data_IF_068154505233
#
_entry.id   IF_068154505233
#
_cell.length_a   1.000
_cell.length_b   1.000
_cell.length_c   1.000
_cell.angle_alpha   90.00
_cell.angle_beta   90.00
_cell.angle_gamma   90.00
#
_symmetry.space_group_name_H-M   'P 1'
#
loop_
_entity.id
_entity.type
_entity.pdbx_description
1 polymer ?
#
# COMPACT_ATOMS: atom_id res chain seq x y z
N UNK A 1 23.44 -12.55 -9.61
CA UNK A 1 22.46 -11.19 -9.60
C UNK A 1 21.65 -10.99 -9.03
N UNK A 2 21.08 -12.21 -8.42
CA UNK A 2 20.10 -11.95 -7.27
C UNK A 2 20.41 -11.03 -5.83
N UNK A 3 21.62 -11.74 -5.68
CA UNK A 3 21.75 -11.58 -4.01
C UNK A 3 22.30 -10.48 -4.34
N UNK A 4 22.82 -9.16 -5.05
CA UNK A 4 23.17 -7.57 -5.37
C UNK A 4 22.14 -7.38 -5.64
N UNK A 5 20.95 -7.61 -5.84
CA UNK A 5 19.92 -7.23 -5.78
C UNK A 5 19.62 -6.87 -4.67
N UNK A 6 19.52 -8.02 -3.52
CA UNK A 6 18.61 -7.86 -2.14
C UNK A 6 19.55 -6.84 -1.11
N UNK A 7 20.92 -7.27 -1.80
CA UNK A 7 21.60 -6.00 -0.35
C UNK A 7 22.06 -4.67 -0.52
N UNK A 8 21.51 -4.16 -2.23
CA UNK A 8 20.97 -2.78 -2.67
C UNK A 8 20.17 -2.73 -2.47
N UNK A 9 19.12 -3.25 -2.21
CA UNK A 9 17.59 -2.84 -1.74
C UNK A 9 17.96 -2.76 -0.30
N UNK A 10 18.01 -3.84 0.13
CA UNK A 10 18.50 -3.86 1.81
C UNK A 10 18.80 -2.19 2.56
N UNK A 11 20.13 -2.21 1.61
CA UNK A 11 20.83 -0.89 1.67
C UNK A 11 20.03 0.29 2.21
N UNK A 12 19.23 0.91 0.62
CA UNK A 12 18.25 1.83 0.48
C UNK A 12 16.98 1.97 1.49
N UNK A 13 16.72 0.59 1.78
CA UNK A 13 15.74 0.18 2.75
C UNK A 13 16.10 0.83 4.24
N UNK A 14 17.11 0.44 4.75
CA UNK A 14 17.91 0.93 5.89
C UNK A 14 18.10 1.96 6.15
N UNK A 15 18.68 2.60 4.75
CA UNK A 15 18.65 4.44 4.74
C UNK A 15 17.24 5.01 4.94
N UNK A 16 16.54 4.75 4.20
CA UNK A 16 15.10 5.38 4.72
C UNK A 16 14.55 5.15 6.05
N UNK A 17 14.71 3.99 6.49
CA UNK A 17 14.46 3.55 7.90
C UNK A 17 15.17 4.84 8.79
N UNK A 18 16.61 4.86 8.66
CA UNK A 18 17.02 5.89 9.39
C UNK A 18 16.23 7.11 9.27
N UNK A 19 15.89 7.84 8.32
CA UNK A 19 15.62 8.85 7.50
C UNK A 19 14.43 9.30 8.49
N UNK A 20 13.69 8.34 8.41
CA UNK A 20 12.17 8.52 8.94
C UNK A 20 12.27 8.39 10.65
N UNK A 21 13.40 7.67 10.63
CA UNK A 21 13.18 7.58 12.48
C UNK A 21 13.67 8.72 12.67
N UNK A 22 15.02 9.73 12.13
CA UNK A 22 15.27 10.77 12.65
C UNK A 22 14.18 11.61 12.31
N UNK A 23 13.18 11.58 11.56
CA UNK A 23 12.12 12.60 11.19
C UNK A 23 11.07 12.35 12.30
N UNK A 24 10.97 11.51 12.85
CA UNK A 24 9.91 11.19 13.78
C UNK A 24 10.60 11.35 15.57
N UNK A 25 11.86 11.32 15.57
CA UNK A 25 12.51 11.19 17.03
C UNK A 25 12.80 12.01 17.84
N UNK A 26 11.90 13.56 16.94
CA UNK A 26 11.68 14.76 17.54
C UNK A 26 10.27 14.65 18.13
N UNK A 27 9.01 13.65 17.74
CA UNK A 27 7.47 14.00 17.63
C UNK A 27 7.23 13.23 19.12
N UNK A 28 6.73 13.36 19.38
CA UNK A 28 5.68 12.95 20.51
C UNK A 28 5.05 11.15 19.98
N UNK A 29 5.53 10.65 19.96
CA UNK A 29 4.97 9.40 19.76
C UNK A 29 3.73 8.44 20.64
N UNK A 30 3.96 9.06 21.60
CA UNK A 30 2.68 8.35 22.74
C UNK A 30 1.58 9.02 22.80
N UNK A 31 1.35 10.48 22.36
CA UNK A 31 0.47 11.44 22.57
C UNK A 31 -1.04 10.46 22.49
N UNK A 32 -1.15 9.79 21.94
CA UNK A 32 -2.26 9.45 21.25
C UNK A 32 -2.59 8.00 22.09
N UNK A 33 -1.71 7.43 22.36
CA UNK A 33 -1.54 6.40 23.37
C UNK A 33 -1.41 6.42 24.74
N UNK A 34 -1.32 7.97 25.33
CA UNK A 34 -1.23 8.06 25.85
C UNK A 34 -2.55 8.85 26.92
N UNK A 35 -3.31 9.12 25.50
CA UNK A 35 -4.52 9.86 26.09
C UNK A 35 -5.54 8.39 25.98
N UNK A 36 -5.51 7.31 25.26
CA UNK A 36 -6.33 6.14 25.18
C UNK A 36 -6.26 5.85 26.82
N UNK A 37 -4.94 6.14 27.68
CA UNK A 37 -4.83 5.22 28.59
C UNK A 37 -5.10 6.47 29.47
N UNK A 38 -5.26 7.48 29.41
CA UNK A 38 -5.95 8.36 30.70
C UNK A 38 -7.38 8.36 30.58
N UNK A 39 -8.29 8.08 29.36
CA UNK A 39 -9.61 7.84 28.92
C UNK A 39 -10.02 6.15 29.38
N UNK A 40 -9.35 5.62 29.64
CA UNK A 40 -9.00 4.01 29.54
C UNK A 40 -9.51 3.25 28.69
N UNK A 41 -9.60 3.42 27.03
CA UNK A 41 -9.93 3.36 26.10
C UNK A 41 -8.64 1.86 25.84
N UNK A 42 -9.05 0.80 25.51
CA UNK A 42 -8.48 -0.21 24.13
C UNK A 42 -7.89 0.85 23.46
N UNK A 43 -6.86 0.83 22.95
CA UNK A 43 -5.68 1.41 21.55
C UNK A 43 -4.83 0.45 21.22
N UNK A 44 -4.50 0.23 20.16
CA UNK A 44 -3.95 -0.52 19.11
C UNK A 44 -3.29 0.69 18.11
N UNK A 45 -2.25 0.19 17.21
CA UNK A 45 -1.68 0.49 16.52
C UNK A 45 -1.66 -0.65 15.80
N UNK A 46 -2.06 -0.75 13.72
CA UNK A 46 -2.01 -1.44 13.16
C UNK A 46 -1.75 -1.72 11.84
N UNK A 47 -0.83 -0.64 11.73
CA UNK A 47 -1.02 0.09 9.96
C UNK A 47 -0.15 -0.93 9.31
N UNK A 48 1.07 -1.08 9.52
CA UNK A 48 1.72 -2.51 8.90
C UNK A 48 1.42 -3.30 8.57
N UNK A 49 0.98 -4.38 9.89
CA UNK A 49 -0.54 -5.18 9.44
C UNK A 49 -1.25 -5.31 8.14
N UNK A 50 -2.03 -4.18 8.45
CA UNK A 50 -2.98 -3.87 7.49
C UNK A 50 -2.40 -3.89 6.39
N UNK A 51 -1.39 -2.91 5.57
CA UNK A 51 -0.43 -2.33 4.65
C UNK A 51 -0.26 -4.20 4.44
N UNK A 52 0.26 -4.90 4.66
CA UNK A 52 1.11 -6.79 4.68
C UNK A 52 -0.66 -7.07 4.46
N UNK A 53 -1.65 -7.43 4.60
CA UNK A 53 -2.55 -7.90 4.42
C UNK A 53 -3.10 -6.92 2.63
N UNK A 54 -3.14 -6.04 2.79
CA UNK A 54 -3.34 -5.75 1.74
C UNK A 54 -2.59 -5.70 -0.02
N UNK A 55 -1.32 -5.32 0.30
CA UNK A 55 0.02 -5.61 -0.46
C UNK A 55 -0.37 -6.87 -0.96
N UNK A 56 -0.28 -8.45 0.21
CA UNK A 56 -0.41 -9.70 -0.18
C UNK A 56 -1.33 -10.35 -0.89
N UNK A 57 -3.02 -9.71 -0.92
CA UNK A 57 -4.03 -9.57 -1.26
C UNK A 57 -4.08 -9.15 -2.72
N UNK A 58 -3.98 -8.02 -3.25
CA UNK A 58 -3.40 -7.67 -4.23
C UNK A 58 -2.36 -8.22 -5.35
N UNK A 59 -1.03 -8.45 -4.28
CA UNK A 59 -0.07 -9.20 -5.46
C UNK A 59 -0.87 -10.62 -6.18
N UNK A 60 -1.65 -11.28 -5.13
CA UNK A 60 -1.96 -12.43 -5.85
C UNK A 60 -3.04 -12.47 -6.44
N UNK A 61 -4.44 -11.42 -6.04
CA UNK A 61 -5.00 -11.22 -7.33
C UNK A 61 -5.30 -10.53 -8.35
N UNK A 62 -4.06 -9.71 -8.72
CA UNK A 62 -3.55 -9.53 -9.72
C UNK A 62 -2.61 -10.36 -10.55
N UNK A 63 -1.65 -11.46 -9.96
CA UNK A 63 -1.37 -12.50 -10.96
C UNK A 63 -2.39 -13.55 -10.74
N UNK A 64 -3.43 -13.77 -10.06
CA UNK A 64 -4.33 -14.71 -10.54
C UNK A 64 -5.23 -14.79 -11.55
N UNK A 65 -5.39 -12.81 -11.41
CA UNK A 65 -6.01 -12.59 -12.81
C UNK A 65 -5.38 -12.38 -14.14
N UNK A 66 -4.05 -12.52 -13.82
CA UNK A 66 -2.92 -12.77 -15.09
C UNK A 66 -3.37 -11.10 -16.30
N UNK A 67 -3.27 -10.12 -15.21
CA UNK A 67 -2.68 -8.64 -15.52
C UNK A 67 -2.23 -8.29 -16.70
N UNK A 68 -2.39 -8.14 -17.50
CA UNK A 68 -1.60 -8.05 -19.10
C UNK A 68 -1.13 -6.60 -19.38
N UNK A 69 -2.00 -6.03 -19.03
CA UNK A 69 -2.51 -4.18 -19.03
C UNK A 69 -2.55 -3.34 -17.91
N UNK A 70 -2.16 -2.22 -17.88
CA UNK A 70 -2.76 -1.34 -16.71
C UNK A 70 -4.01 -1.56 -16.21
N UNK A 71 -4.34 -1.29 -17.68
CA UNK A 71 -6.13 -1.38 -17.61
C UNK A 71 -6.53 -2.77 -17.02
N UNK A 72 -6.13 -3.69 -17.19
CA UNK A 72 -6.52 -4.98 -16.74
C UNK A 72 -6.83 -4.60 -14.76
N UNK A 73 -5.44 -4.30 -14.48
CA UNK A 73 -4.71 -3.75 -13.22
C UNK A 73 -6.09 -2.89 -12.43
N UNK A 74 -6.18 -1.70 -13.17
CA UNK A 74 -7.52 -0.95 -12.92
C UNK A 74 -8.65 -1.49 -12.80
N UNK A 75 -9.15 -2.79 -13.57
CA UNK A 75 -10.69 -3.50 -14.19
C UNK A 75 -10.51 -4.67 -12.75
N UNK A 76 -9.10 -5.17 -12.27
CA UNK A 76 -9.35 -5.69 -11.16
C UNK A 76 -9.22 -5.10 -9.91
N UNK A 77 -8.73 -3.73 -9.38
CA UNK A 77 -9.10 -3.05 -8.16
C UNK A 77 -10.74 -2.56 -8.22
N UNK A 78 -11.20 -2.36 -9.31
CA UNK A 78 -12.68 -2.08 -9.35
C UNK A 78 -13.64 -3.61 -8.96
N UNK A 79 -12.79 -4.97 -9.29
CA UNK A 79 -13.61 -5.88 -8.60
C UNK A 79 -13.84 -5.37 -6.75
N UNK A 80 -12.88 -4.63 -6.06
CA UNK A 80 -13.28 -5.00 -4.65
C UNK A 80 -13.28 -3.42 -4.31
N UNK A 81 -14.55 -3.94 -2.87
CA UNK A 81 -15.46 -2.73 -3.08
C UNK A 81 -15.42 -1.87 -2.66
N UNK A 82 -14.02 -1.75 -1.55
CA UNK A 82 -13.58 -0.69 -1.30
C UNK A 82 -13.27 0.32 -2.11
N UNK A 83 -12.65 -0.42 -3.31
CA UNK A 83 -12.14 0.34 -4.17
C UNK A 83 -13.48 1.46 -5.17
N UNK A 84 -14.75 0.10 -5.14
CA UNK A 84 -15.53 0.70 -6.00
C UNK A 84 -16.55 2.24 -5.01
N UNK A 85 -16.56 1.95 -3.58
CA UNK A 85 -17.08 2.80 -2.95
C UNK A 85 -15.62 3.93 -3.04
N UNK A 86 -14.81 4.11 -3.07
CA UNK A 86 -13.65 5.17 -3.05
C UNK A 86 -13.45 5.84 -3.85
N UNK A 87 -13.97 5.24 -5.24
CA UNK A 87 -14.41 5.58 -6.43
C UNK A 87 -15.26 6.65 -6.47
N UNK A 88 -16.64 6.54 -6.17
CA UNK A 88 -18.02 7.08 -5.63
C UNK A 88 -18.08 8.11 -4.55
N UNK A 89 -16.35 8.03 -3.99
CA UNK A 89 -16.48 9.45 -3.23
C UNK A 89 -15.30 10.26 -3.86
N UNK A 90 -15.09 10.03 -4.99
CA UNK A 90 -13.95 11.11 -5.82
C UNK A 90 -12.88 10.29 -5.96
N UNK A 91 -12.49 9.35 -5.70
CA UNK A 91 -11.21 8.85 -5.44
C UNK A 91 -11.06 7.36 -5.96
N UNK A 92 -10.96 8.01 -7.22
CA UNK A 92 -10.89 5.97 -7.62
C UNK A 92 -9.37 5.70 -8.10
N UNK A 93 -8.94 4.30 -7.99
CA UNK A 93 -7.78 4.01 -8.62
C UNK A 93 -7.44 4.60 -10.28
N UNK A 94 -5.97 5.04 -10.22
CA UNK A 94 -5.39 5.93 -11.10
C UNK A 94 -4.36 5.43 -11.65
N UNK A 95 -4.04 5.23 -13.29
CA UNK A 95 -2.75 5.39 -13.37
C UNK A 95 -1.93 7.24 -12.96
N UNK A 96 -0.64 7.21 -12.96
CA UNK A 96 -0.07 8.34 -12.75
C UNK A 96 1.47 8.44 -13.71
N UNK A 97 1.71 7.23 -14.39
CA UNK A 97 2.50 6.72 -15.20
C UNK A 97 2.32 5.97 -15.62
N UNK A 98 2.53 5.54 -17.30
CA UNK A 98 2.05 4.73 -18.35
C UNK A 98 0.48 5.28 -18.68
N UNK A 99 0.28 4.44 -19.81
CA UNK A 99 -1.19 4.29 -20.09
C UNK A 99 -1.87 3.35 -20.04
N UNK A 100 -3.12 3.07 -20.14
CA UNK A 100 -4.35 1.91 -20.23
C UNK A 100 -3.47 0.53 -20.94
N UNK A 101 -3.19 0.45 -21.82
CA UNK A 101 -2.75 0.11 -23.23
C UNK A 101 -0.84 -0.48 -23.12
N UNK A 102 -0.29 0.28 -21.50
CA UNK A 102 1.28 -0.13 -21.12
C UNK A 102 1.05 -1.87 -20.58
N UNK A 103 2.10 -2.36 -21.00
CA UNK A 103 1.90 -3.65 -20.17
C UNK A 103 2.55 -3.73 -19.00
N UNK A 104 1.96 -4.38 -18.38
CA UNK A 104 2.19 -4.80 -16.73
C UNK A 104 3.83 -5.09 -16.46
N UNK A 105 4.14 -6.22 -17.49
CA UNK A 105 5.10 -6.89 -16.96
C UNK A 105 5.67 -7.49 -15.27
N UNK A 106 6.63 -7.08 -15.23
CA UNK A 106 7.10 -7.57 -14.18
C UNK A 106 7.18 -6.65 -13.06
N UNK A 107 5.74 -6.79 -11.95
CA UNK A 107 4.96 -5.88 -11.21
C UNK A 107 5.68 -6.38 -9.75
N UNK A 108 5.28 -4.58 -8.90
CA UNK A 108 5.19 -4.95 -7.60
C UNK A 108 4.46 -4.26 -6.95
N UNK A 109 3.70 -5.07 -5.92
CA UNK A 109 2.65 -4.06 -4.94
C UNK A 109 3.36 -3.48 -3.75
N UNK A 110 3.53 -2.21 -3.86
CA UNK A 110 3.66 -1.72 -2.45
C UNK A 110 2.89 -0.54 -1.55
N UNK A 111 1.92 -1.52 -0.40
CA UNK A 111 1.14 -0.91 0.39
C UNK A 111 1.51 -0.22 1.30
N UNK A 112 2.88 0.17 1.67
CA UNK A 112 3.23 1.13 2.70
C UNK A 112 3.09 2.90 2.55
N UNK A 113 1.99 2.75 3.53
CA UNK A 113 1.36 4.39 3.73
C UNK A 113 2.14 5.27 4.33
N UNK A 114 3.57 5.02 5.38
CA UNK A 114 4.13 6.27 5.79
C UNK A 114 5.61 6.38 5.20
N UNK A 115 6.06 5.12 4.87
CA UNK A 115 7.14 5.28 4.26
C UNK A 115 7.63 5.53 2.77
N UNK A 116 7.33 5.87 1.62
CA UNK A 116 7.83 5.56 0.31
C UNK A 116 9.16 5.05 0.16
N UNK A 117 9.06 4.58 -1.16
CA UNK A 117 10.31 3.81 -1.42
C UNK A 117 11.47 5.18 -1.48
N UNK A 118 12.88 4.53 -1.11
CA UNK A 118 14.03 5.61 -1.31
C UNK A 118 14.07 5.91 -2.78
N UNK A 119 14.09 7.01 -3.35
CA UNK A 119 14.11 7.26 -4.73
C UNK A 119 15.32 6.52 -5.56
N UNK A 120 16.23 6.19 -4.99
CA UNK A 120 17.05 5.57 -5.38
C UNK A 120 16.85 4.24 -5.53
N UNK A 121 15.97 3.52 -4.91
CA UNK A 121 15.35 1.72 -5.22
C UNK A 121 14.64 1.99 -6.62
N UNK A 122 14.33 2.97 -7.08
CA UNK A 122 13.28 3.42 -8.50
C UNK A 122 14.48 2.89 -9.23
N UNK A 123 15.95 2.96 -9.45
CA UNK A 123 16.68 3.05 -10.67
C UNK A 123 17.01 1.41 -10.28
N UNK A 124 17.06 0.75 -9.16
CA UNK A 124 17.67 -0.32 -8.84
C UNK A 124 16.40 -1.83 -9.18
N UNK A 125 15.20 -1.42 -8.81
CA UNK A 125 14.05 -1.76 -9.40
C UNK A 125 13.92 -1.95 -11.07
N UNK A 126 13.86 -1.16 -11.62
CA UNK A 126 14.30 -0.88 -13.52
C UNK A 126 15.58 -1.65 -13.28
N UNK A 127 16.72 -1.74 -13.04
CA UNK A 127 17.60 -2.58 -13.28
C UNK A 127 16.89 -4.35 -13.11
N UNK A 128 16.62 -4.74 -12.31
CA UNK A 128 15.92 -5.90 -11.51
C UNK A 128 14.58 -6.11 -12.64
N UNK A 129 14.21 -5.07 -13.95
CA UNK A 129 13.39 -5.87 -14.91
C UNK A 129 11.90 -5.58 -14.21
N UNK A 130 11.64 -4.78 -13.19
CA UNK A 130 10.19 -4.15 -12.65
C UNK A 130 9.80 -3.14 -13.38
N UNK A 131 8.48 -3.49 -14.37
CA UNK A 131 8.01 -2.02 -15.20
C UNK A 131 6.91 -1.62 -14.55
N UNK A 132 6.57 -2.13 -13.25
CA UNK A 132 5.08 -1.55 -13.08
C UNK A 132 5.26 -1.91 -11.31
N UNK A 133 4.90 -1.05 -10.44
CA UNK A 133 4.82 -0.49 -9.28
C UNK A 133 3.17 -0.02 -8.94
N UNK A 134 2.17 -0.57 -8.23
CA UNK A 134 0.68 -0.57 -7.72
C UNK A 134 0.97 -0.32 -6.40
N UNK A 135 0.44 0.89 -5.73
CA UNK A 135 0.43 1.79 -4.72
C UNK A 135 -0.34 2.48 -3.98
N UNK A 136 -0.73 2.68 -2.95
CA UNK A 136 -1.75 3.21 -2.68
C UNK A 136 -1.58 5.09 -2.46
N UNK A 137 -0.32 5.55 -2.88
CA UNK A 137 -0.43 6.95 -3.59
C UNK A 137 1.52 7.20 -4.04
N UNK A 138 1.69 8.36 -4.37
CA UNK A 138 2.38 8.76 -4.73
C UNK A 138 2.89 10.19 -4.80
N UNK A 139 4.12 10.42 -4.43
CA UNK A 139 5.07 11.79 -4.43
C UNK A 139 5.49 12.38 -5.70
N UNK A 140 5.23 13.62 -6.19
CA UNK A 140 5.61 14.56 -7.32
C UNK A 140 7.03 13.62 -7.37
N UNK A 141 7.67 13.98 -6.11
CA UNK A 141 9.39 13.13 -6.72
C UNK A 141 9.72 12.15 -6.99
N UNK A 142 8.66 11.09 -6.38
CA UNK A 142 8.99 9.69 -6.71
C UNK A 142 8.32 9.43 -7.85
N UNK A 143 7.51 10.14 -8.48
CA UNK A 143 6.74 10.13 -9.54
C UNK A 143 7.90 10.07 -10.65
N UNK A 144 8.57 11.77 -10.88
CA UNK A 144 9.11 11.66 -11.54
C UNK A 144 10.86 11.05 -11.99
N UNK A 145 10.75 10.17 -10.67
CA UNK A 145 12.48 9.44 -10.78
C UNK A 145 11.20 8.06 -11.57
N UNK A 146 10.00 7.60 -10.92
CA UNK A 146 9.43 6.60 -12.38
C UNK A 146 9.80 6.98 -13.46
N UNK A 147 9.09 8.14 -13.76
CA UNK A 147 9.34 8.29 -15.24
C UNK A 147 10.59 8.49 -16.02
N UNK A 148 11.48 8.66 -15.55
CA UNK A 148 13.08 8.64 -15.56
C UNK A 148 13.69 7.20 -15.87
N UNK A 149 12.81 6.01 -15.33
CA UNK A 149 13.32 4.95 -15.15
C UNK A 149 12.41 4.01 -16.24
N UNK A 150 11.53 4.92 -16.82
CA UNK A 150 10.28 4.33 -17.49
C UNK A 150 8.99 3.36 -16.70
N UNK A 151 8.93 3.48 -15.40
CA UNK A 151 8.17 2.22 -14.44
C UNK A 151 7.07 3.04 -14.10
N UNK A 152 5.75 1.94 -14.65
CA UNK A 152 4.67 2.30 -14.92
C UNK A 152 4.15 2.66 -12.81
N UNK A 153 3.41 3.23 -12.99
CA UNK A 153 2.48 3.63 -11.96
C UNK A 153 1.24 3.78 -11.85
N UNK A 154 0.46 2.80 -11.13
CA UNK A 154 -1.02 2.61 -10.33
C UNK A 154 -1.32 2.89 -9.14
N UNK A 155 -1.70 4.00 -8.66
CA UNK A 155 -2.42 4.23 -7.36
C UNK A 155 -3.72 3.61 -7.20
N UNK A 156 -4.00 2.81 -5.93
CA UNK A 156 -5.20 2.11 -5.87
C UNK A 156 -5.78 2.97 -4.87
N UNK A 157 -5.69 4.13 -4.39
CA UNK A 157 -6.17 5.33 -3.37
C UNK A 157 -5.71 4.74 -1.87
N UNK A 158 -5.49 5.66 -1.02
CA UNK A 158 -4.68 5.37 0.22
C UNK A 158 -5.86 5.28 1.15
N UNK A 159 -6.41 5.63 1.48
CA UNK A 159 -7.67 5.26 2.78
C UNK A 159 -8.74 3.86 2.29
N UNK A 160 -8.67 3.73 1.24
CA UNK A 160 -9.19 2.41 0.20
C UNK A 160 -8.50 1.78 0.66
N UNK A 161 -7.04 1.35 0.31
CA UNK A 161 -6.45 0.71 0.76
C UNK A 161 -6.05 0.16 2.22
N UNK A 162 -5.74 1.21 2.96
CA UNK A 162 -5.73 1.01 4.30
C UNK A 162 -7.45 0.08 4.77
N UNK A 163 -7.96 0.70 4.32
CA UNK A 163 -9.70 0.25 4.70
C UNK A 163 -9.72 -1.76 4.03
N UNK A 164 -9.13 -2.14 3.20
CA UNK A 164 -9.18 -3.15 2.71
C UNK A 164 -8.40 -4.03 3.55
N UNK A 165 -6.74 -3.20 3.77
CA UNK A 165 -6.18 -4.21 4.61
C UNK A 165 -6.47 -4.52 6.29
N UNK A 166 -7.28 -3.37 6.62
CA UNK A 166 -8.49 -3.67 7.99
C UNK A 166 -9.09 -4.85 7.72
N UNK A 167 -9.82 -4.30 7.20
CA UNK A 167 -11.14 -5.43 6.75
C UNK A 167 -10.83 -7.11 6.51
N UNK A 168 -9.53 -7.14 5.87
CA UNK A 168 -8.84 -8.80 5.62
C UNK A 168 -8.30 -8.80 7.27
N UNK A 169 -7.84 -8.10 8.06
CA UNK A 169 -7.43 -8.76 9.25
C UNK A 169 -8.30 -8.69 10.20
N UNK A 170 -9.46 -8.08 10.12
CA UNK A 170 -10.76 -8.36 10.91
C UNK A 170 -11.75 -9.29 10.52
N UNK A 171 -11.66 -9.60 9.18
CA UNK A 171 -11.52 -11.20 8.57
C UNK A 171 -10.74 -12.50 9.46
N UNK A 172 -9.45 -12.10 9.41
CA UNK A 172 -8.68 -13.12 9.72
C UNK A 172 -9.02 -13.04 11.60
N UNK A 173 -9.00 -12.39 12.08
CA UNK A 173 -9.61 -12.44 13.51
C UNK A 173 -10.70 -13.25 13.77
N UNK A 174 -12.12 -12.90 13.30
CA UNK A 174 -12.94 -13.40 13.43
C UNK A 174 -13.06 -15.05 13.05
N UNK A 175 -11.93 -15.49 12.00
CA UNK A 175 -12.18 -16.38 11.60
C UNK A 175 -11.01 -17.71 12.69
N UNK A 176 -10.50 -16.76 13.19
CA UNK A 176 -9.35 -17.50 14.03
C UNK A 176 -10.06 -17.45 15.68
N UNK A 177 -10.66 -16.87 15.80
CA UNK A 177 -11.27 -16.56 17.04
C UNK A 177 -12.56 -17.48 17.40
N UNK A 178 -13.47 -16.95 16.22
CA UNK A 178 -14.96 -17.76 15.96
C UNK A 178 -15.62 -16.57 17.22
N UNK A 179 -15.34 -14.98 17.42
CA UNK A 179 -15.71 -14.20 18.15
C UNK A 179 -16.69 -13.78 17.29
N UNK A 180 -17.94 -12.88 17.33
CA UNK A 180 -18.45 -11.76 16.53
C UNK A 180 -18.58 -10.73 17.25
N UNK A 181 -17.99 -9.32 16.70
CA UNK A 181 -17.59 -8.10 17.31
C UNK A 181 -17.83 -7.53 16.60
N UNK A 182 -18.68 -6.02 16.85
CA UNK A 182 -19.36 -4.92 15.91
C UNK A 182 -18.04 -4.10 15.59
N UNK A 183 -18.30 -3.38 14.22
CA UNK A 183 -17.55 -2.35 13.85
C UNK A 183 -18.03 -1.23 13.27
N UNK A 184 -17.83 -0.01 14.07
CA UNK A 184 -18.30 1.04 13.74
C UNK A 184 -16.97 1.81 13.25
N UNK A 185 -17.52 2.21 11.74
CA UNK A 185 -16.31 2.91 11.07
C UNK A 185 -16.37 4.35 11.32
N UNK A 186 -15.01 4.85 11.33
CA UNK A 186 -15.31 6.94 11.57
C UNK A 186 -14.08 6.93 10.76
N UNK A 187 -13.54 8.48 10.82
CA UNK A 187 -12.21 8.62 9.84
C UNK A 187 -12.04 8.36 8.42
N UNK A 188 -13.41 8.12 7.51
CA UNK A 188 -13.63 7.84 6.26
C UNK A 188 -12.91 6.53 5.81
N UNK A 189 -12.93 5.44 6.87
CA UNK A 189 -12.57 4.50 6.87
C UNK A 189 -13.90 3.41 6.47
N UNK A 190 -13.62 2.51 5.46
CA UNK A 190 -14.74 1.80 4.52
C UNK A 190 -15.20 0.20 5.20
N UNK A 191 -15.62 0.14 5.91
CA UNK A 191 -15.89 -1.08 6.40
C UNK A 191 -16.70 -1.78 5.04
N UNK A 192 -16.53 -3.01 4.86
CA UNK A 192 -16.74 -3.73 3.96
C UNK A 192 -16.81 -5.28 4.29
N UNK A 193 -17.84 -6.08 4.75
CA UNK A 193 -17.72 -7.51 5.53
C UNK A 193 -17.10 -8.31 4.23
N UNK A 194 -15.83 -9.10 4.90
CA UNK A 194 -15.01 -10.08 4.03
C UNK A 194 -15.75 -11.52 4.02
#
# INVERSE_FOLDING_TARGET
>A
MHDVAVNVSEGLTNKRLNEVSRSVFSSNHYRDVDAARLLKLNYMCMHTVADNFVESFLTEKIKKENAYTLSDIIDILYTIDEYKISAKRFNPPKIFNGSNKSKVGKFIVDMTGGASFDIGMIEALSKAGVSTIVMMNISDRLLDECRKYYINIVCAGHISSDSLGINLLFKAIKDKTKEDFEIIPASGYIFVEK
#
